data_IF_202611024784
#
_entry.id   IF_202611024784
#
_cell.length_a   1.000
_cell.length_b   1.000
_cell.length_c   1.000
_cell.angle_alpha   90.00
_cell.angle_beta   90.00
_cell.angle_gamma   90.00
#
_symmetry.space_group_name_H-M   'P 1'
#
loop_
_entity.id
_entity.type
_entity.pdbx_description
1 polymer ?
#
# COMPACT_ATOMS: atom_id res chain seq x y z
N UNK A 1 -6.28 -18.10 10.85
CA UNK A 1 -6.05 -17.19 9.90
C UNK A 1 -5.20 -16.44 10.24
N UNK A 2 -4.35 -16.02 9.19
CA UNK A 2 -3.87 -14.83 8.94
C UNK A 2 -4.13 -13.90 7.57
N UNK A 3 -3.46 -12.65 7.53
CA UNK A 3 -3.57 -12.02 5.82
C UNK A 3 -2.94 -12.70 4.65
N UNK A 4 -1.91 -14.12 5.33
CA UNK A 4 -1.68 -14.61 3.89
C UNK A 4 -2.27 -15.70 3.77
N UNK A 5 -2.87 -16.02 4.27
CA UNK A 5 -4.65 -16.95 3.78
C UNK A 5 -5.53 -16.31 2.78
N UNK A 6 -5.82 -15.38 2.84
CA UNK A 6 -6.33 -14.62 1.57
C UNK A 6 -5.91 -14.59 0.54
N UNK A 7 -6.12 -15.44 -0.62
CA UNK A 7 -5.51 -16.06 -1.71
C UNK A 7 -6.31 -15.79 -3.24
N UNK A 8 -7.60 -15.50 -2.62
CA UNK A 8 -8.54 -15.17 -3.52
C UNK A 8 -10.01 -14.16 -3.13
N UNK A 9 -11.12 -13.94 -4.38
CA UNK A 9 -12.11 -13.12 -3.68
C UNK A 9 -13.20 -13.86 -2.97
N UNK A 10 -12.98 -15.12 -3.07
CA UNK A 10 -13.92 -16.63 -2.00
C UNK A 10 -13.00 -16.14 -0.63
N UNK A 11 -11.91 -16.29 -0.09
CA UNK A 11 -11.37 -15.95 1.05
C UNK A 11 -12.02 -14.63 1.84
N UNK A 12 -12.35 -13.46 0.90
CA UNK A 12 -12.62 -12.24 0.95
C UNK A 12 -14.26 -12.54 1.11
N UNK A 13 -14.90 -13.07 0.69
CA UNK A 13 -16.54 -13.39 1.47
C UNK A 13 -16.77 -12.86 2.60
N UNK A 14 -16.10 -14.20 3.81
CA UNK A 14 -15.85 -13.55 5.01
C UNK A 14 -16.07 -12.25 5.50
N UNK A 15 -15.63 -11.24 4.84
CA UNK A 15 -15.50 -10.09 4.99
C UNK A 15 -16.85 -8.97 4.25
N UNK A 16 -17.07 -9.54 4.27
CA UNK A 16 -18.49 -9.22 2.90
C UNK A 16 -17.97 -8.63 1.74
N UNK A 17 -16.99 -8.81 1.33
CA UNK A 17 -16.67 -8.39 0.27
C UNK A 17 -16.75 -9.93 -1.13
N UNK A 18 -17.88 -9.18 -2.06
CA UNK A 18 -18.06 -10.17 -3.15
C UNK A 18 -17.79 -9.97 -4.38
N UNK A 19 -17.36 -8.59 -4.17
CA UNK A 19 -17.18 -8.26 -6.14
C UNK A 19 -15.90 -6.94 -6.41
N UNK A 20 -15.04 -7.13 -6.83
CA UNK A 20 -14.05 -5.90 -7.22
C UNK A 20 -14.38 -5.77 -8.52
N UNK A 21 -14.68 -3.97 -8.52
CA UNK A 21 -14.60 -3.35 -9.99
C UNK A 21 -13.36 -3.35 -10.14
N UNK A 22 -12.64 -3.25 -12.06
CA UNK A 22 -12.35 -3.47 -12.41
C UNK A 22 -12.20 -1.59 -13.10
N UNK A 23 -11.27 -0.86 -12.89
CA UNK A 23 -11.17 0.82 -13.50
C UNK A 23 -9.55 0.73 -14.22
N UNK A 24 -9.95 1.88 -15.03
CA UNK A 24 -8.77 2.24 -15.64
C UNK A 24 -8.19 3.08 -15.44
N UNK A 25 -8.50 4.06 -14.44
CA UNK A 25 -7.77 5.28 -13.84
C UNK A 25 -8.82 5.18 -12.36
N UNK A 26 -7.34 4.85 -11.27
CA UNK A 26 -8.64 4.89 -10.17
C UNK A 26 -7.96 6.20 -9.41
N UNK A 27 -6.45 6.13 -9.31
CA UNK A 27 -6.06 8.34 -8.98
C UNK A 27 -5.53 8.89 -10.16
N UNK A 28 -6.04 9.99 -10.01
CA UNK A 28 -6.07 10.99 -10.51
C UNK A 28 -4.65 11.86 -9.98
N UNK A 29 -3.68 12.31 -10.63
CA UNK A 29 -2.36 13.10 -9.86
C UNK A 29 -1.54 13.78 -10.86
N UNK A 30 -0.74 14.94 -10.23
CA UNK A 30 -0.26 15.66 -10.75
C UNK A 30 1.66 14.82 -10.66
N UNK A 31 2.54 14.69 -11.79
CA UNK A 31 3.79 14.47 -10.90
C UNK A 31 4.21 15.09 -10.17
N UNK A 32 5.39 14.65 -9.41
CA UNK A 32 6.01 14.94 -8.46
C UNK A 32 7.81 15.03 -8.47
N UNK A 33 8.41 16.05 -8.47
CA UNK A 33 9.98 15.52 -8.92
C UNK A 33 10.36 15.04 -7.61
N UNK A 34 11.07 13.58 -7.85
CA UNK A 34 11.60 13.11 -6.72
C UNK A 34 13.36 13.82 -6.16
N UNK A 35 13.28 13.83 -4.62
CA UNK A 35 14.57 14.59 -4.79
C UNK A 35 15.94 14.00 -5.10
N UNK A 36 16.54 14.79 -5.01
CA UNK A 36 18.04 14.54 -5.56
C UNK A 36 18.75 12.90 -4.79
N UNK A 37 18.45 13.06 -3.66
CA UNK A 37 18.83 12.13 -2.39
C UNK A 37 17.81 10.42 -3.41
N UNK A 38 17.16 10.49 -3.60
CA UNK A 38 15.71 9.31 -4.23
C UNK A 38 17.16 8.94 -4.95
N UNK A 39 16.88 9.72 -5.90
CA UNK A 39 17.65 9.87 -7.46
C UNK A 39 18.24 8.92 -7.39
N UNK A 40 19.57 9.68 -6.64
CA UNK A 40 20.97 8.57 -6.27
C UNK A 40 21.13 7.48 -5.20
N UNK A 41 19.56 7.12 -4.77
CA UNK A 41 19.48 6.21 -3.95
C UNK A 41 19.40 4.81 -4.96
N UNK A 42 18.29 5.28 -5.92
CA UNK A 42 17.78 4.08 -6.60
C UNK A 42 18.63 4.20 -7.81
N UNK A 43 19.63 5.49 -8.53
CA UNK A 43 20.41 5.39 -9.68
C UNK A 43 21.47 3.68 -8.83
N UNK A 44 22.01 3.40 -7.59
CA UNK A 44 22.70 2.68 -6.82
C UNK A 44 22.13 1.18 -6.73
N UNK A 45 20.48 1.25 -5.91
CA UNK A 45 19.74 0.48 -5.39
C UNK A 45 19.14 -0.41 -6.13
N UNK A 46 18.74 -0.29 -7.06
CA UNK A 46 17.90 -0.33 -8.31
C UNK A 46 18.85 -1.84 -8.71
N UNK A 47 19.89 -1.56 -9.48
CA UNK A 47 20.79 -2.30 -10.60
C UNK A 47 21.21 -3.83 -9.16
N UNK A 48 21.44 -3.70 -7.79
CA UNK A 48 21.52 -4.19 -7.11
C UNK A 48 20.10 -4.91 -6.44
N UNK A 49 19.70 -4.69 -6.16
CA UNK A 49 18.23 -5.09 -5.94
C UNK A 49 17.74 -6.47 -7.50
N UNK A 50 17.83 -5.96 -8.26
CA UNK A 50 17.68 -6.99 -9.69
C UNK A 50 18.66 -7.63 -9.80
N UNK A 51 20.28 -7.62 -9.63
CA UNK A 51 20.69 -8.41 -9.59
C UNK A 51 20.84 -9.48 -8.36
N UNK A 52 20.85 -8.71 -6.78
CA UNK A 52 20.33 -9.94 -6.08
C UNK A 52 19.19 -11.01 -5.98
N UNK A 53 17.99 -10.47 -6.50
CA UNK A 53 16.51 -11.09 -7.08
C UNK A 53 16.11 -11.40 -5.54
N UNK A 54 15.66 -10.70 -4.67
CA UNK A 54 15.15 -11.51 -3.05
C UNK A 54 13.97 -10.45 -2.89
N UNK A 55 13.34 -10.67 -2.53
CA UNK A 55 11.94 -9.86 -1.73
C UNK A 55 12.93 -9.02 -0.68
N UNK A 56 13.29 -9.51 -0.19
CA UNK A 56 14.19 -8.66 0.78
C UNK A 56 15.32 -7.49 0.28
N UNK A 57 15.57 -8.19 -0.81
CA UNK A 57 16.30 -6.78 -1.88
C UNK A 57 15.61 -5.41 -2.42
N UNK A 58 14.32 -6.21 -3.02
CA UNK A 58 13.44 -5.30 -3.69
C UNK A 58 12.62 -4.54 -2.41
N UNK A 59 11.95 -5.12 -1.82
CA UNK A 59 11.50 -4.28 -0.25
C UNK A 59 12.55 -3.34 0.36
N UNK A 60 14.28 -3.44 0.56
CA UNK A 60 15.02 -2.45 1.16
C UNK A 60 15.21 -1.45 0.06
N UNK A 61 15.90 -1.90 -0.78
CA UNK A 61 16.62 -0.89 -2.08
C UNK A 61 15.37 -0.48 -2.90
N UNK A 62 14.22 -0.54 -3.30
CA UNK A 62 13.56 0.32 -3.95
C UNK A 62 12.20 0.77 -3.17
N UNK A 63 11.22 -0.27 -2.93
CA UNK A 63 10.07 0.31 -2.57
C UNK A 63 10.28 1.24 -1.07
N UNK A 64 11.45 0.62 0.53
CA UNK A 64 11.16 1.22 1.16
C UNK A 64 11.98 2.97 1.05
N UNK A 65 12.68 3.07 -0.18
CA UNK A 65 13.16 4.37 -0.15
C UNK A 65 12.01 4.77 -0.69
N UNK A 66 11.38 4.85 -1.70
CA UNK A 66 10.22 5.68 -2.45
C UNK A 66 9.74 5.45 -1.60
N UNK A 67 8.85 4.70 -0.60
CA UNK A 67 7.86 5.47 0.85
C UNK A 67 8.25 6.08 1.40
N UNK A 68 9.61 6.38 1.97
CA UNK A 68 10.29 7.50 2.95
C UNK A 68 10.17 8.38 1.97
N UNK A 69 10.65 8.64 0.97
CA UNK A 69 10.58 10.10 0.45
C UNK A 69 9.17 10.94 0.16
N UNK A 70 7.92 9.70 0.45
CA UNK A 70 6.76 10.26 0.78
C UNK A 70 6.38 10.36 1.86
N UNK A 71 6.73 10.08 2.87
CA UNK A 71 7.29 10.29 4.77
C UNK A 71 7.62 11.94 4.57
N UNK A 72 8.60 11.89 3.94
CA UNK A 72 9.39 13.33 3.57
C UNK A 72 8.85 14.14 2.96
N UNK A 73 7.96 14.07 1.53
CA UNK A 73 7.13 14.86 1.02
C UNK A 73 6.33 15.67 2.26
N UNK A 74 5.54 14.69 2.61
CA UNK A 74 4.38 14.55 3.72
C UNK A 74 4.41 14.45 4.92
N UNK A 75 5.15 15.29 5.60
CA UNK A 75 5.46 15.41 7.19
C UNK A 75 4.46 14.95 8.45
N UNK A 76 3.05 14.92 7.33
CA UNK A 76 1.86 14.18 8.41
C UNK A 76 1.97 12.36 8.18
N UNK A 77 2.59 11.80 7.18
CA UNK A 77 2.84 10.63 7.17
C UNK A 77 3.35 9.96 7.80
N UNK A 78 3.57 9.11 8.67
CA UNK A 78 4.22 7.87 8.86
C UNK A 78 4.22 6.83 7.63
N UNK A 79 5.39 6.14 8.21
CA UNK A 79 5.80 4.63 7.25
C UNK A 79 6.30 3.85 8.56
N UNK A 80 5.24 2.54 8.35
CA UNK A 80 5.86 1.51 8.97
C UNK A 80 6.28 0.72 8.15
N UNK A 81 7.22 -0.04 8.28
CA UNK A 81 7.59 -1.36 7.52
C UNK A 81 7.52 -2.35 8.43
N UNK A 82 7.48 -3.50 8.02
CA UNK A 82 7.16 -4.95 8.49
C UNK A 82 7.21 -4.73 9.84
N UNK A 83 5.68 -4.53 10.03
CA UNK A 83 4.93 -4.85 11.48
C UNK A 83 4.06 -5.36 11.60
N UNK A 84 4.00 -6.52 12.96
CA UNK A 84 2.44 -6.68 12.94
C UNK A 84 1.35 -6.00 13.09
N UNK A 85 0.32 -6.57 12.45
CA UNK A 85 -1.03 -5.48 12.35
C UNK A 85 -2.50 -6.74 12.86
N UNK A 86 -2.17 -6.35 13.98
CA UNK A 86 -3.20 -7.96 14.64
C UNK A 86 -4.53 -7.09 15.19
N UNK A 87 -5.57 -7.08 13.82
CA UNK A 87 -6.76 -6.11 14.41
C UNK A 87 -7.44 -6.87 14.21
N UNK A 88 -8.28 -8.24 14.11
CA UNK A 88 -9.13 -8.95 14.55
C UNK A 88 -8.93 -10.80 13.89
N UNK A 89 -8.77 -11.41 15.24
CA UNK A 89 -7.96 -12.36 15.01
C UNK A 89 -9.32 -13.36 14.76
N UNK A 90 -10.63 -13.17 15.18
CA UNK A 90 -11.80 -13.98 14.79
C UNK A 90 -12.31 -13.82 12.80
N UNK A 91 -11.49 -12.76 12.97
CA UNK A 91 -11.41 -12.60 11.03
C UNK A 91 -10.75 -12.90 10.19
N UNK A 92 -9.86 -13.69 10.76
CA UNK A 92 -8.25 -13.31 10.44
C UNK A 92 -7.20 -12.72 10.28
N UNK A 93 -8.09 -11.26 10.24
CA UNK A 93 -6.97 -10.21 10.27
C UNK A 93 -5.88 -9.66 11.43
N UNK A 94 -4.85 -10.70 11.17
CA UNK A 94 -3.70 -10.89 11.70
C UNK A 94 -2.56 -10.85 10.97
N UNK A 95 -1.23 -10.66 11.76
CA UNK A 95 0.00 -11.08 10.58
C UNK A 95 0.88 -9.77 10.64
N UNK A 96 1.27 -9.87 9.55
CA UNK A 96 2.47 -8.81 9.13
C UNK A 96 2.42 -8.72 8.14
N UNK A 97 2.25 -6.90 8.13
CA UNK A 97 2.14 -6.03 6.79
C UNK A 97 3.29 -5.40 6.36
N UNK A 98 3.67 -6.02 5.18
CA UNK A 98 5.46 -5.38 4.08
C UNK A 98 5.41 -3.52 4.62
N UNK A 99 4.51 -2.80 4.49
CA UNK A 99 4.30 -1.86 4.84
C UNK A 99 2.71 -1.06 4.78
N UNK A 100 2.62 -0.03 5.60
CA UNK A 100 1.45 0.64 5.84
C UNK A 100 1.94 2.01 6.15
N UNK A 101 1.31 2.93 5.35
CA UNK A 101 1.74 4.77 5.37
C UNK A 101 -0.10 4.99 6.04
N UNK A 102 0.41 5.73 7.16
CA UNK A 102 -0.75 6.17 8.40
C UNK A 102 -0.55 7.94 8.02
N UNK A 103 -1.93 8.88 7.61
CA UNK A 103 -2.05 10.01 8.13
C UNK A 103 -2.20 10.20 9.11
N UNK A 104 -0.99 10.49 9.77
CA UNK A 104 -0.70 10.90 11.23
C UNK A 104 0.81 10.75 11.60
N UNK A 105 1.17 11.81 12.70
CA UNK A 105 3.04 12.44 11.97
C UNK A 105 2.85 11.05 13.97
N UNK A 106 2.80 10.52 14.38
CA UNK A 106 2.87 9.48 15.26
C UNK A 106 3.75 8.09 14.99
N UNK A 107 5.16 7.83 15.17
CA UNK A 107 5.56 6.65 14.59
C UNK A 107 6.03 5.69 15.12
N UNK A 108 5.27 5.38 16.07
CA UNK A 108 5.89 4.47 17.34
C UNK A 108 4.39 3.73 17.00
N UNK A 109 3.15 3.90 16.68
CA UNK A 109 2.07 3.45 16.59
C UNK A 109 1.09 3.57 15.69
N UNK A 110 0.69 2.93 14.89
CA UNK A 110 -0.14 2.99 13.80
C UNK A 110 -1.48 3.39 14.33
N UNK A 111 -1.82 4.12 13.74
CA UNK A 111 -3.13 5.50 14.00
C UNK A 111 -3.17 5.59 12.29
N UNK A 112 -4.87 5.80 12.21
CA UNK A 112 -5.36 6.28 10.86
C UNK A 112 -4.48 5.64 9.72
N UNK A 113 -4.11 4.44 9.50
CA UNK A 113 -4.43 3.87 8.13
C UNK A 113 -5.02 4.26 6.85
N UNK A 114 -3.94 4.65 5.81
CA UNK A 114 -4.68 5.56 4.88
C UNK A 114 -4.35 4.47 3.69
N UNK A 115 -3.03 4.36 3.31
CA UNK A 115 -2.35 3.02 2.66
C UNK A 115 -1.97 1.80 3.08
N UNK A 116 -2.08 0.67 3.13
CA UNK A 116 -1.25 -1.08 3.06
C UNK A 116 -0.83 -1.25 1.67
N UNK A 117 0.72 -1.49 1.76
CA UNK A 117 0.96 -2.06 0.40
C UNK A 117 1.56 -3.53 0.79
N UNK A 118 1.18 -4.84 0.10
CA UNK A 118 2.31 -5.70 -0.08
C UNK A 118 2.73 -6.46 -1.40
N UNK A 119 3.74 -6.38 -0.59
CA UNK A 119 4.93 -7.06 -2.00
C UNK A 119 4.30 -8.12 -2.43
N UNK A 120 4.62 -8.18 -3.89
CA UNK A 120 3.97 -9.31 -4.85
C UNK A 120 5.39 -10.43 -4.98
N UNK A 121 4.99 -11.92 -4.38
CA UNK A 121 5.04 -12.82 -4.45
C UNK A 121 5.20 -13.40 -5.56
N UNK A 122 6.96 -13.90 -5.99
CA UNK A 122 7.37 -14.72 -7.40
C UNK A 122 6.48 -13.85 -8.40
N UNK A 123 6.98 -12.28 -8.08
CA UNK A 123 6.77 -11.07 -9.12
C UNK A 123 4.75 -10.96 -9.56
N UNK A 124 4.09 -12.07 -8.86
CA UNK A 124 2.89 -12.13 -9.46
C UNK A 124 1.43 -11.06 -8.59
N UNK A 125 1.43 -10.10 -9.26
CA UNK A 125 0.40 -9.05 -8.44
C UNK A 125 -0.90 -9.62 -8.10
N UNK A 126 -1.15 -10.65 -9.01
CA UNK A 126 -2.32 -11.07 -8.68
C UNK A 126 -3.06 -11.64 -7.49
N UNK A 127 -1.94 -12.42 -7.04
CA UNK A 127 -2.02 -13.63 -5.81
C UNK A 127 -1.66 -12.50 -4.54
N UNK A 128 -0.96 -11.27 -4.72
CA UNK A 128 -1.25 -10.34 -3.50
C UNK A 128 -2.70 -9.35 -3.73
N UNK A 129 -3.48 -9.95 -4.18
CA UNK A 129 -5.14 -8.72 -4.31
C UNK A 129 -5.73 -9.17 -2.96
N UNK A 130 -6.21 -10.44 -3.24
CA UNK A 130 -7.05 -10.65 -1.98
C UNK A 130 -6.31 -10.36 -0.62
N UNK A 131 -4.87 -10.72 -0.35
CA UNK A 131 -4.22 -10.51 0.59
C UNK A 131 -4.33 -8.73 1.77
N UNK A 132 -3.82 -8.11 -0.13
CA UNK A 132 -4.23 -6.36 0.25
C UNK A 132 -5.80 -5.91 0.79
N UNK A 133 -6.42 -6.03 -0.23
CA UNK A 133 -7.76 -5.99 0.32
C UNK A 133 -8.13 -6.58 1.84
N UNK A 134 -7.44 -7.40 2.06
CA UNK A 134 -7.95 -8.03 3.74
C UNK A 134 -7.33 -7.26 4.64
N UNK A 135 -6.18 -6.27 4.44
CA UNK A 135 -5.15 -5.65 5.52
C UNK A 135 -5.95 -4.50 5.22
N UNK A 136 -6.13 -3.66 3.70
CA UNK A 136 -7.30 -2.20 3.42
C UNK A 136 -8.49 -2.74 5.05
N UNK A 137 -9.28 -3.41 4.55
CA UNK A 137 -10.51 -4.00 5.37
C UNK A 137 -9.90 -3.45 7.03
N UNK A 138 -8.95 -4.31 7.32
CA UNK A 138 -8.58 -4.22 8.58
C UNK A 138 -7.95 -2.53 8.99
N UNK A 139 -7.21 -2.15 7.85
CA UNK A 139 -6.92 -0.34 8.40
C UNK A 139 -8.38 0.14 8.64
N UNK A 140 -9.37 0.18 7.87
CA UNK A 140 -10.99 0.85 8.32
C UNK A 140 -11.17 0.22 9.35
N UNK A 141 -11.06 -0.74 10.01
CA UNK A 141 -11.63 -0.72 11.30
C UNK A 141 -10.81 -0.08 12.52
N UNK A 142 -9.36 -0.28 12.28
CA UNK A 142 -8.73 0.91 13.13
C UNK A 142 -9.43 1.70 12.84
N UNK A 143 -9.19 2.52 11.71
CA UNK A 143 -9.73 4.28 11.02
C UNK A 143 -11.20 4.52 11.96
N UNK A 144 -11.85 3.14 12.30
CA UNK A 144 -13.30 3.41 13.07
C UNK A 144 -13.42 3.83 14.24
N UNK A 145 -12.22 2.57 14.92
CA UNK A 145 -11.54 2.75 16.39
C UNK A 145 -11.59 4.14 17.07
N UNK A 146 -10.54 4.65 16.21
CA UNK A 146 -10.18 5.37 16.84
C UNK A 146 -10.81 7.05 16.15
N UNK A 147 -11.43 6.74 16.09
CA UNK A 147 -12.65 8.68 15.24
C UNK A 147 -11.89 9.30 14.41
N UNK A 148 -11.43 8.42 13.63
CA UNK A 148 -10.90 9.14 12.15
C UNK A 148 -11.85 8.97 11.21
N UNK A 149 -13.06 9.65 11.02
CA UNK A 149 -14.48 9.67 10.56
C UNK A 149 -13.79 10.30 8.82
N UNK A 150 -12.81 11.01 8.95
CA UNK A 150 -12.69 11.92 8.08
C UNK A 150 -12.28 11.01 6.82
N UNK A 151 -11.07 9.97 7.05
CA UNK A 151 -10.98 8.75 6.00
C UNK A 151 -12.26 8.36 5.60
N UNK A 152 -12.43 8.15 4.63
CA UNK A 152 -13.42 8.08 3.42
C UNK A 152 -12.98 6.59 2.89
N UNK A 153 -11.83 6.58 2.14
CA UNK A 153 -11.30 5.38 1.59
C UNK A 153 -10.09 5.30 2.07
N UNK A 154 -9.35 3.74 2.09
CA UNK A 154 -8.25 3.06 2.12
C UNK A 154 -7.73 2.77 1.18
N UNK A 155 -6.59 2.97 0.71
CA UNK A 155 -5.75 2.58 -0.71
C UNK A 155 -5.06 1.36 -0.63
N UNK A 156 -4.79 0.38 -1.26
CA UNK A 156 -4.02 -0.68 -0.98
C UNK A 156 -2.87 -0.78 -2.62
N UNK A 157 -1.82 -1.22 -2.28
CA UNK A 157 -0.88 -1.19 -3.27
C UNK A 157 -0.88 -2.48 -2.84
N UNK A 158 -0.41 -3.45 -4.41
CA UNK A 158 0.25 -4.59 -4.31
C UNK A 158 1.70 -4.31 -5.54
N UNK A 159 2.81 -4.93 -5.18
CA UNK A 159 3.95 -3.77 -6.24
C UNK A 159 4.94 -4.96 -5.86
N UNK A 160 6.26 -5.14 -7.11
CA UNK A 160 6.93 -5.76 -7.52
C UNK A 160 8.35 -4.94 -7.22
N UNK A 161 8.28 -3.74 -6.89
CA UNK A 161 9.07 -2.45 -6.45
C UNK A 161 9.27 -2.14 -8.20
N UNK A 162 8.91 -2.69 -9.18
CA UNK A 162 9.18 -2.16 -11.05
C UNK A 162 7.54 -1.49 -11.40
N UNK A 163 6.82 -2.86 -10.60
CA UNK A 163 5.17 -2.25 -11.45
C UNK A 163 4.66 -2.50 -10.07
N UNK A 164 3.66 -1.29 -9.85
CA UNK A 164 2.59 -0.61 -9.13
C UNK A 164 1.00 -0.64 -9.26
N UNK A 165 0.45 -1.77 -8.69
CA UNK A 165 -0.73 -2.05 -8.81
C UNK A 165 -1.95 -1.15 -7.82
N UNK A 166 -2.72 -0.16 -8.08
CA UNK A 166 -3.17 0.15 -6.81
C UNK A 166 -4.74 -0.09 -6.77
N UNK A 167 -5.00 -0.21 -5.63
CA UNK A 167 -6.44 -0.55 -5.26
C UNK A 167 -7.09 0.68 -4.13
N UNK A 168 -8.32 0.80 -4.32
CA UNK A 168 -9.64 1.41 -3.14
C UNK A 168 -10.35 0.47 -2.37
N UNK A 169 -10.58 1.03 -0.83
CA UNK A 169 -12.21 0.33 -0.65
C UNK A 169 -12.68 1.46 0.66
N UNK A 170 -14.04 1.58 -0.47
CA UNK A 170 -15.06 2.91 0.34
C UNK A 170 -15.21 2.44 1.65
N UNK A 171 -15.87 2.97 2.68
CA UNK A 171 -16.86 2.79 3.81
C UNK A 171 -18.13 1.78 2.82
N UNK A 172 -18.42 1.65 2.19
CA UNK A 172 -19.46 0.75 1.76
C UNK A 172 -18.79 -0.69 1.24
N UNK A 173 -17.57 -1.21 1.60
CA UNK A 173 -16.64 -2.15 1.05
C UNK A 173 -16.83 -2.49 -0.35
N UNK A 174 -17.09 -1.31 -1.11
CA UNK A 174 -16.54 -1.44 -2.31
C UNK A 174 -15.50 -1.62 -2.90
N UNK A 175 -15.01 -1.92 -3.74
CA UNK A 175 -13.14 -2.23 -3.99
C UNK A 175 -13.20 -2.13 -5.31
N UNK A 176 -12.00 -1.36 -5.39
CA UNK A 176 -11.99 -1.16 -6.92
C UNK A 176 -10.50 -1.44 -6.98
N UNK A 177 -10.06 -2.03 -8.23
CA UNK A 177 -8.37 -2.48 -9.06
C UNK A 177 -8.49 -1.33 -10.02
N UNK A 178 -7.13 -0.92 -10.11
CA UNK A 178 -6.56 0.17 -11.29
C UNK A 178 -5.77 -1.19 -11.76
N UNK A 179 -6.40 -1.38 -13.06
CA UNK A 179 -6.05 -1.83 -14.33
C UNK A 179 -4.64 -1.36 -14.96
N UNK A 180 -4.35 0.28 -14.55
CA UNK A 180 -3.22 0.81 -15.34
C UNK A 180 -2.31 0.54 -14.27
N UNK A 181 -1.49 -0.26 -14.61
CA UNK A 181 -0.16 -0.51 -13.55
C UNK A 181 0.43 0.90 -13.71
N UNK A 182 1.43 1.20 -12.62
CA UNK A 182 2.51 2.15 -12.57
C UNK A 182 3.94 1.92 -12.37
N UNK A 183 4.41 1.96 -13.03
CA UNK A 183 6.04 1.44 -13.24
C UNK A 183 7.13 2.65 -12.66
N UNK A 184 8.03 2.09 -12.08
CA UNK A 184 9.14 2.64 -11.89
C UNK A 184 9.47 3.63 -12.01
N UNK A 185 9.85 3.90 -13.36
CA UNK A 185 10.07 4.54 -14.12
C UNK A 185 8.84 4.98 -15.19
N UNK A 186 8.46 6.63 -15.45
CA UNK A 186 9.09 7.67 -14.90
C UNK A 186 8.83 7.29 -13.57
N UNK A 187 9.80 8.05 -12.80
CA UNK A 187 9.50 7.93 -11.00
C UNK A 187 8.44 8.93 -10.68
N UNK A 188 8.58 10.28 -11.03
CA UNK A 188 7.98 11.81 -10.83
C UNK A 188 6.12 11.09 -11.04
N UNK A 189 5.41 10.42 -11.62
CA UNK A 189 4.23 9.96 -11.96
C UNK A 189 3.67 9.07 -10.80
N UNK A 190 4.98 7.83 -10.68
CA UNK A 190 4.65 7.20 -9.32
C UNK A 190 4.75 8.00 -7.99
N UNK A 191 5.17 8.78 -7.58
CA UNK A 191 5.07 9.65 -6.80
C UNK A 191 4.30 10.44 -6.67
N UNK A 192 3.74 11.28 -7.71
CA UNK A 192 2.28 11.49 -7.68
C UNK A 192 1.34 10.86 -7.05
N UNK A 193 0.84 10.07 -8.01
CA UNK A 193 -0.21 9.01 -7.47
C UNK A 193 0.25 8.52 -5.69
N UNK A 194 1.17 8.33 -5.33
CA UNK A 194 1.58 8.05 -3.63
C UNK A 194 1.35 9.29 -2.75
N UNK A 195 1.75 10.47 -3.33
CA UNK A 195 1.19 11.67 -2.41
C UNK A 195 -0.19 11.87 -2.48
N UNK A 196 -0.76 11.55 -3.66
CA UNK A 196 -2.10 12.35 -4.19
C UNK A 196 -3.15 11.67 -2.96
N UNK A 197 -2.36 9.61 -2.59
CA UNK A 197 -3.50 9.24 -1.86
C UNK A 197 -3.03 9.45 -0.55
N UNK A 198 -2.24 9.63 0.20
CA UNK A 198 -1.81 9.88 1.34
C UNK A 198 -2.22 11.64 2.00
N UNK A 199 -1.87 12.10 0.91
CA UNK A 199 -2.76 13.58 1.52
C UNK A 199 -4.59 14.04 1.31
N UNK A 200 -5.02 12.85 1.91
CA UNK A 200 -6.54 12.70 1.75
C UNK A 200 -6.49 13.03 2.80
N UNK A 201 -6.42 14.22 3.51
CA UNK A 201 -7.28 14.75 4.65
C UNK A 201 -7.52 16.21 4.03
N UNK A 202 -8.65 16.90 3.45
CA UNK A 202 -9.47 18.70 3.34
C UNK A 202 -10.48 18.22 2.83
#
# INVERSE_FOLDING_TARGET
>A
MSYSDFKDLDSLKSLGITKIESVQNLIVSEPIEPSTFLIEALKRFVPLATAINTEKARSEYIIAPILSEIAYINPQVSLFSGRNFNVDASRGLTGFCDFILTHNSDKLVIKAPVVVIVEAKNENINDGLAQCIAEMYAAQIVNQKSLEENIKTVYGIVTTGQVWRFLSIDKTQHVKVDLNERYLTPLNELLGVLVAITSICN
#
